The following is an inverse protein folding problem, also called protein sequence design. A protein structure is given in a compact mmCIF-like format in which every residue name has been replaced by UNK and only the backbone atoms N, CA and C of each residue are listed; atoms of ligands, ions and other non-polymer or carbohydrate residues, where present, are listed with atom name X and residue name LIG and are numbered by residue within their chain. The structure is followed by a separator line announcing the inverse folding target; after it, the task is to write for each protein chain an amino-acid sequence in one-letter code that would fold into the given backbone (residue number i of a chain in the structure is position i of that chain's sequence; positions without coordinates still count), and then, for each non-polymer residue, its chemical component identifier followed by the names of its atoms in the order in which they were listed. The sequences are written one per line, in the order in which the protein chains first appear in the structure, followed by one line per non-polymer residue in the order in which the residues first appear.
data_IF_311807877045
#
_entry.id   IF_311807877045
#
_cell.length_a   1.000
_cell.length_b   1.000
_cell.length_c   1.000
_cell.angle_alpha   90.00
_cell.angle_beta   90.00
_cell.angle_gamma   90.00
#
_symmetry.space_group_name_H-M   'P 1'
#
loop_
_entity.id
_entity.type
_entity.pdbx_description
1 polymer ?
#
# COMPACT_ATOMS: atom_id res chain seq x y z
N UNK A 1 15.84 -7.15 -11.12
CA UNK A 1 15.24 -7.96 -10.39
C UNK A 1 14.78 -9.25 -11.11
N UNK A 2 13.65 -9.10 -13.00
CA UNK A 2 13.37 -9.74 -13.49
C UNK A 2 14.75 -10.83 -14.11
N UNK A 3 15.76 -10.38 -14.45
CA UNK A 3 17.00 -10.73 -14.65
C UNK A 3 17.61 -11.70 -13.41
N UNK A 4 17.31 -11.95 -12.51
CA UNK A 4 17.88 -12.13 -11.38
C UNK A 4 17.01 -13.58 -10.49
N UNK A 5 15.86 -13.79 -11.67
CA UNK A 5 15.23 -14.91 -11.14
C UNK A 5 13.57 -14.38 -10.31
N UNK A 6 13.50 -13.21 -9.97
CA UNK A 6 12.65 -12.97 -9.53
C UNK A 6 11.26 -13.05 -10.47
N UNK A 7 9.91 -12.94 -10.07
CA UNK A 7 8.80 -13.17 -10.49
C UNK A 7 7.70 -12.10 -10.25
N UNK A 8 7.10 -11.40 -11.57
CA UNK A 8 6.25 -10.63 -11.34
C UNK A 8 4.76 -10.88 -11.43
N UNK A 9 3.52 -10.55 -10.92
CA UNK A 9 2.36 -11.06 -11.15
C UNK A 9 1.77 -9.89 -10.43
N UNK A 10 0.40 -9.84 -11.85
CA UNK A 10 -0.52 -8.91 -11.15
C UNK A 10 -1.78 -8.99 -10.99
N UNK A 11 -2.73 -8.54 -11.01
CA UNK A 11 -4.00 -8.93 -10.79
C UNK A 11 -4.69 -7.60 -10.76
N UNK A 12 -5.47 -7.52 -11.30
CA UNK A 12 -7.02 -6.50 -11.97
C UNK A 12 -8.04 -6.90 -10.94
N UNK A 13 -7.69 -5.89 -10.23
CA UNK A 13 -9.23 -6.33 -9.10
C UNK A 13 -9.59 -4.91 -9.00
N UNK A 14 -10.13 -3.98 -10.08
CA UNK A 14 -10.46 -2.19 -10.79
C UNK A 14 -11.04 -1.95 -9.46
N UNK A 15 -11.68 -1.08 -9.39
CA UNK A 15 -12.39 -0.16 -8.67
C UNK A 15 -13.42 -0.37 -7.20
N UNK A 16 -12.22 -1.44 -6.48
CA UNK A 16 -12.72 -2.46 -5.54
C UNK A 16 -12.34 -1.05 -3.91
N UNK A 17 -10.91 -0.46 -4.36
CA UNK A 17 -10.63 0.63 -2.84
C UNK A 17 -10.00 -0.24 -1.63
N UNK A 18 -10.01 -1.66 -1.86
CA UNK A 18 -8.76 -2.06 -0.93
C UNK A 18 -9.99 -2.54 0.59
N UNK A 19 -10.98 -2.50 -0.27
CA UNK A 19 -12.36 -3.17 0.79
C UNK A 19 -11.79 -4.25 1.11
N UNK A 20 -12.78 -5.00 2.04
CA UNK A 20 -12.04 -6.21 2.73
C UNK A 20 -12.50 -7.73 1.33
N UNK A 21 -13.28 -7.64 0.74
CA UNK A 21 -13.74 -8.36 -0.70
C UNK A 21 -12.12 -8.53 -1.67
N UNK A 22 -11.80 -7.18 -2.03
CA UNK A 22 -10.85 -6.99 -2.85
C UNK A 22 -9.43 -8.26 -2.13
N UNK A 23 -9.46 -7.50 -0.78
CA UNK A 23 -8.03 -8.46 0.06
C UNK A 23 -8.51 -9.79 -0.32
N UNK A 24 -9.58 -10.59 -0.11
CA UNK A 24 -10.49 -12.21 -0.33
C UNK A 24 -9.82 -12.16 -1.51
N UNK A 25 -10.03 -11.24 -2.40
CA UNK A 25 -9.52 -11.49 -3.62
C UNK A 25 -8.27 -12.10 -4.16
N UNK A 26 -7.24 -10.82 -3.56
CA UNK A 26 -6.02 -11.04 -3.01
C UNK A 26 -5.67 -12.07 -2.82
N UNK A 27 -6.02 -12.49 -1.72
CA UNK A 27 -5.54 -13.78 -0.70
C UNK A 27 -5.49 -14.80 -1.78
N UNK A 28 -7.03 -15.53 -2.45
CA UNK A 28 -7.16 -15.81 -3.62
C UNK A 28 -6.06 -16.27 -4.96
N UNK A 29 -6.01 -14.79 -5.17
CA UNK A 29 -4.87 -14.80 -6.34
C UNK A 29 -3.57 -15.10 -6.11
N UNK A 30 -3.03 -14.81 -4.84
CA UNK A 30 -1.85 -15.08 -3.94
C UNK A 30 -1.54 -16.62 -3.79
N UNK A 31 -2.15 -17.38 -3.40
CA UNK A 31 -2.50 -18.97 -3.39
C UNK A 31 -2.61 -19.31 -4.73
N UNK A 32 -3.19 -19.15 -5.42
CA UNK A 32 -3.52 -19.69 -6.71
C UNK A 32 -1.99 -19.30 -7.87
N UNK A 33 -1.02 -18.31 -7.39
CA UNK A 33 -0.13 -18.09 -8.26
C UNK A 33 1.31 -19.07 -7.67
N UNK A 34 1.20 -19.26 -5.85
CA UNK A 34 2.08 -19.96 -5.30
C UNK A 34 1.87 -21.56 -5.86
N UNK A 35 0.79 -22.20 -5.62
CA UNK A 35 0.18 -23.33 -5.79
C UNK A 35 0.41 -24.07 -7.49
N UNK A 36 0.38 -22.89 -8.28
CA UNK A 36 0.35 -23.46 -9.75
C UNK A 36 1.40 -23.27 -10.18
N UNK A 37 2.73 -21.97 -9.78
CA UNK A 37 3.56 -22.09 -10.12
C UNK A 37 4.74 -22.15 -9.38
N UNK A 38 4.43 -22.72 -7.90
CA UNK A 38 5.80 -23.49 -6.81
C UNK A 38 6.21 -21.89 -6.62
N UNK A 39 5.45 -20.85 -6.46
CA UNK A 39 6.46 -19.65 -6.31
C UNK A 39 6.77 -19.68 -4.87
N UNK A 40 7.75 -18.69 -4.57
CA UNK A 40 7.45 -18.53 -3.08
C UNK A 40 6.07 -18.12 -2.15
N UNK A 41 6.05 -18.45 -1.69
CA UNK A 41 4.36 -18.01 -0.18
C UNK A 41 4.76 -16.60 0.44
N UNK A 42 5.80 -15.87 0.18
CA UNK A 42 5.99 -15.24 0.49
C UNK A 42 6.42 -13.81 -0.10
N UNK A 43 5.99 -13.40 -1.25
CA UNK A 43 5.65 -12.13 -1.77
C UNK A 43 6.32 -10.89 -1.29
N UNK A 44 7.09 -9.68 -2.09
CA UNK A 44 6.49 -8.64 -1.95
C UNK A 44 5.63 -8.34 -2.28
N UNK A 45 4.73 -7.06 -1.77
CA UNK A 45 4.01 -6.15 -2.56
C UNK A 45 4.44 -4.73 -2.93
N UNK A 46 4.20 -4.25 -4.18
CA UNK A 46 4.18 -2.78 -4.47
C UNK A 46 2.95 -2.01 -4.67
N UNK A 47 2.84 -1.41 -3.51
CA UNK A 47 1.68 -0.24 -3.45
C UNK A 47 1.83 0.79 -4.33
N UNK A 48 1.31 0.91 -5.29
CA UNK A 48 1.77 2.60 -6.11
C UNK A 48 0.47 3.19 -5.78
N UNK A 49 0.41 4.26 -5.53
CA UNK A 49 -0.71 5.80 -5.29
C UNK A 49 -2.42 4.69 -4.68
N UNK A 50 -3.15 4.45 -5.43
CA UNK A 50 -4.76 3.46 -4.79
C UNK A 50 -4.50 2.10 -4.67
N UNK A 51 -3.38 1.56 -4.76
CA UNK A 51 -2.59 0.33 -4.51
C UNK A 51 -2.41 0.48 -3.28
N UNK A 52 -2.03 1.52 -2.46
CA UNK A 52 -1.70 1.34 -1.09
C UNK A 52 -2.94 1.22 0.11
N UNK A 53 -3.90 1.27 -0.47
CA UNK A 53 -5.01 0.55 0.52
C UNK A 53 -5.34 -0.88 0.43
N UNK A 54 -5.08 -1.47 -0.62
CA UNK A 54 -4.51 -3.03 -1.26
C UNK A 54 -3.80 -3.54 -0.05
N UNK A 55 -2.53 -3.07 -0.63
CA UNK A 55 -1.27 -3.30 -0.11
C UNK A 55 -1.15 -3.59 1.52
N UNK A 56 -2.02 -2.10 2.07
CA UNK A 56 -1.69 -2.04 3.57
C UNK A 56 -2.83 -2.74 4.13
N UNK A 57 -3.88 -3.20 3.72
CA UNK A 57 -4.98 -3.93 4.16
C UNK A 57 -5.04 -5.28 3.88
N UNK A 58 -4.21 -5.76 3.51
CA UNK A 58 -3.67 -7.01 3.19
C UNK A 58 -2.52 -7.55 3.79
N UNK A 59 -1.68 -6.22 4.13
CA UNK A 59 -0.31 -6.76 4.76
C UNK A 59 -0.65 -7.00 6.40
N UNK A 60 -2.62 -5.82 6.67
CA UNK A 60 -2.25 -6.21 8.25
C UNK A 60 -3.14 -7.30 8.41
N UNK A 61 -3.96 -8.03 7.38
CA UNK A 61 -5.08 -9.17 7.43
C UNK A 61 -4.38 -10.78 6.88
N UNK A 62 -2.99 -10.75 6.78
CA UNK A 62 -2.46 -11.68 6.38
C UNK A 62 -0.51 -11.45 6.31
N UNK A 63 -0.47 -11.00 7.40
CA UNK A 63 1.20 -10.61 7.46
C UNK A 63 2.05 -11.55 7.32
N UNK A 64 1.65 -12.64 7.85
CA UNK A 64 2.19 -14.15 7.45
C UNK A 64 2.75 -14.39 5.78
N UNK A 65 1.98 -14.15 5.34
CA UNK A 65 2.22 -14.30 3.68
C UNK A 65 2.98 -13.40 2.95
N UNK A 66 3.48 -12.53 3.76
CA UNK A 66 4.43 -10.99 2.73
C UNK A 66 5.88 -11.26 3.48
N UNK A 67 6.62 -10.99 2.46
CA UNK A 67 8.65 -10.94 2.95
C UNK A 67 8.25 -9.42 3.39
N UNK A 68 7.19 -8.52 2.91
CA UNK A 68 7.53 -7.03 2.40
C UNK A 68 6.56 -6.04 2.17
N UNK A 69 6.75 -4.95 2.24
CA UNK A 69 5.74 -3.88 1.52
C UNK A 69 6.36 -2.94 1.52
N UNK A 70 6.03 -2.38 -0.19
CA UNK A 70 6.69 -1.48 -1.01
C UNK A 70 5.58 -0.63 -1.02
N UNK A 71 5.78 0.80 -0.40
CA UNK A 71 4.79 1.96 -0.36
C UNK A 71 5.30 3.15 -1.78
N UNK A 72 4.42 3.59 -2.69
CA UNK A 72 4.99 4.46 -3.87
C UNK A 72 3.82 5.92 -3.96
N UNK A 73 3.83 6.79 -3.46
CA UNK A 73 2.57 7.73 -2.95
C UNK A 73 1.10 7.16 -2.56
N UNK A 74 1.21 6.61 -1.58
CA UNK A 74 0.23 5.78 -1.41
C UNK A 74 -1.23 6.16 -1.06
N UNK A 75 -1.98 6.19 -1.57
CA UNK A 75 -3.49 6.19 -0.65
C UNK A 75 -3.70 5.41 0.63
N UNK A 76 -3.72 5.99 1.57
CA UNK A 76 -3.97 5.36 3.03
C UNK A 76 -4.90 5.41 3.94
N UNK A 77 -5.88 6.33 3.31
CA UNK A 77 -6.83 7.59 3.81
C UNK A 77 -7.86 7.88 2.39
N UNK A 78 -9.45 6.64 2.78
CA UNK A 78 -10.11 7.48 1.88
C UNK A 78 -11.47 8.50 1.77
N UNK A 79 -11.10 9.21 2.54
CA UNK A 79 -11.59 10.11 2.99
C UNK A 79 -10.47 11.98 2.56
N UNK A 80 -9.01 11.19 2.25
CA UNK A 80 -8.22 12.07 1.71
C UNK A 80 -7.83 12.16 -0.17
N UNK A 81 -8.05 10.89 0.12
CA UNK A 81 -8.58 10.37 -1.83
C UNK A 81 -9.48 8.86 -1.87
N UNK A 82 -10.43 8.88 -2.49
CA UNK A 82 -11.00 10.09 -3.53
C UNK A 82 -11.43 10.82 -3.39
N UNK A 83 -12.12 11.03 -2.01
CA UNK A 83 -13.04 12.17 -1.45
C UNK A 83 -12.34 13.05 -1.49
N UNK A 84 -12.87 14.35 -1.47
CA UNK A 84 -12.33 15.69 -1.65
C UNK A 84 -11.97 16.43 -2.94
N UNK A 85 -12.11 15.58 -3.90
CA UNK A 85 -11.94 16.50 -4.99
C UNK A 85 -12.74 15.92 -6.07
N UNK A 86 -12.80 17.12 -7.23
CA UNK A 86 -13.99 17.29 -8.23
C UNK A 86 -13.68 16.52 -9.11
N UNK A 87 -12.47 16.15 -9.52
CA UNK A 87 -12.34 15.03 -10.27
C UNK A 87 -12.42 13.65 -10.06
N UNK A 88 -12.48 13.77 -9.07
CA UNK A 88 -12.88 11.94 -8.07
C UNK A 88 -13.96 12.05 -7.67
N UNK A 89 -15.04 12.29 -8.25
CA UNK A 89 -16.54 12.08 -7.32
C UNK A 89 -16.97 10.78 -8.31
N UNK A 90 -16.67 10.68 -9.37
CA UNK A 90 -17.26 9.04 -9.84
C UNK A 90 -16.49 7.69 -8.98
N UNK A 91 -14.79 8.33 -8.17
CA UNK A 91 -14.20 6.89 -7.81
C UNK A 91 -14.83 7.20 -6.22
N UNK A 92 -14.95 8.18 -5.99
CA UNK A 92 -15.55 8.43 -4.77
C UNK A 92 -17.00 7.60 -4.58
N UNK A 93 -18.37 7.88 -5.75
CA UNK A 93 -19.27 6.57 -5.47
C UNK A 93 -19.02 5.75 -5.66
N UNK A 94 -18.32 5.00 -6.48
CA UNK A 94 -17.97 3.79 -6.08
C UNK A 94 -16.74 2.87 -4.88
N UNK A 95 -16.18 3.90 -4.48
CA UNK A 95 -15.74 3.94 -3.28
C UNK A 95 -16.43 3.67 -2.06
N UNK A 96 -17.49 4.50 -1.95
CA UNK A 96 -18.56 4.23 -0.79
C UNK A 96 -19.34 3.16 -1.16
N UNK A 97 -20.08 2.68 -2.35
CA UNK A 97 -20.30 1.56 -2.36
C UNK A 97 -19.50 -0.06 -1.86
N UNK A 98 -18.07 0.01 -2.39
CA UNK A 98 -17.59 -1.27 -1.82
C UNK A 98 -17.03 -1.02 -0.38
N UNK A 99 -17.34 -0.15 0.45
CA UNK A 99 -17.69 -0.12 1.56
C UNK A 99 -18.95 0.40 2.28
N UNK A 100 -19.96 0.03 1.79
CA UNK A 100 -21.39 0.56 2.23
C UNK A 100 -21.23 1.65 3.20
N UNK A 101 -20.88 2.83 2.89
CA UNK A 101 -20.62 3.88 3.22
C UNK A 101 -21.70 5.32 2.46
N UNK A 102 -22.24 5.91 3.32
CA UNK A 102 -22.69 6.92 3.00
C UNK A 102 -21.88 8.54 2.93
N UNK A 103 -22.73 9.55 2.73
CA UNK A 103 -21.81 10.37 2.70
C UNK A 103 -21.22 10.75 5.14
N UNK A 104 -22.73 10.35 5.26
CA UNK A 104 -22.63 10.70 6.59
C UNK A 104 -21.54 9.80 7.73
N UNK A 105 -21.79 8.46 7.35
CA UNK A 105 -20.83 7.66 7.63
C UNK A 105 -19.33 7.31 7.53
N UNK A 106 -19.05 8.19 6.08
CA UNK A 106 -17.98 7.98 5.84
C UNK A 106 -16.80 9.23 6.60
N UNK A 107 -17.89 10.72 7.12
CA UNK A 107 -16.65 11.46 8.18
C UNK A 107 -16.42 10.56 9.16
N UNK A 108 -16.96 9.68 9.90
CA UNK A 108 -16.60 8.67 11.17
C UNK A 108 -16.00 7.06 10.95
N UNK A 109 -15.57 7.30 9.33
CA UNK A 109 -14.83 6.46 8.95
C UNK A 109 -13.42 5.67 9.38
N UNK A 110 -13.55 4.78 9.89
CA UNK A 110 -12.37 4.30 11.01
C UNK A 110 -11.45 2.84 10.77
N UNK A 111 -11.79 2.52 9.73
CA UNK A 111 -10.70 1.22 9.33
C UNK A 111 -10.32 1.30 7.50
N UNK A 112 -9.72 2.96 7.57
CA UNK A 112 -8.73 3.37 6.52
C UNK A 112 -7.27 2.36 6.72
N UNK A 113 -6.17 2.18 5.74
CA UNK A 113 -4.63 1.79 6.20
C UNK A 113 -4.63 2.56 7.23
N UNK A 114 -4.35 3.56 7.01
CA UNK A 114 -3.97 4.71 8.72
C UNK A 114 -4.21 4.40 10.04
N UNK A 115 -5.91 3.93 10.25
CA UNK A 115 -5.99 3.80 10.96
C UNK A 115 -5.56 2.40 11.89
N UNK A 116 -4.93 1.51 10.74
CA UNK A 116 -4.83 0.11 10.90
C UNK A 116 -3.22 -0.18 10.93
N UNK A 117 -2.61 1.58 11.24
CA UNK A 117 -1.05 1.43 11.25
C UNK A 117 -0.65 0.91 11.97
N UNK A 118 -0.87 0.45 13.53
CA UNK A 118 -0.17 0.28 14.55
C UNK A 118 -0.29 -1.03 14.15
N UNK A 119 -1.32 -1.95 13.46
CA UNK A 119 -1.64 -3.07 13.62
C UNK A 119 -0.28 -3.70 12.57
N UNK A 120 -0.06 -2.84 11.74
CA UNK A 120 0.96 -2.38 10.64
C UNK A 120 2.07 -2.75 11.10
N UNK A 121 2.20 -2.05 12.08
CA UNK A 121 3.25 -1.99 12.92
C UNK A 121 3.95 -3.31 13.36
N UNK A 122 2.87 -3.46 14.14
CA UNK A 122 2.98 -5.18 15.37
C UNK A 122 2.97 -6.64 14.43
N UNK A 123 2.96 -6.25 12.94
CA UNK A 123 3.15 -7.43 12.33
C UNK A 123 4.41 -7.57 11.82
N UNK A 124 5.22 -6.92 12.25
CA UNK A 124 6.78 -6.83 11.75
C UNK A 124 6.87 -6.86 10.06
N UNK A 125 6.48 -6.67 9.24
CA UNK A 125 6.48 -6.78 7.83
C UNK A 125 7.14 -5.93 7.50
N UNK A 126 8.47 -5.94 6.72
CA UNK A 126 9.36 -4.88 6.28
C UNK A 126 8.70 -3.67 5.27
N UNK A 127 8.24 -2.58 6.10
CA UNK A 127 7.79 -1.74 5.07
C UNK A 127 9.09 -0.52 4.58
N UNK A 128 9.19 -0.08 3.26
CA UNK A 128 9.69 0.90 2.55
C UNK A 128 8.65 1.80 1.81
N UNK A 129 9.04 3.47 1.80
CA UNK A 129 7.87 4.31 1.73
C UNK A 129 8.37 5.36 0.62
N UNK A 130 8.73 5.66 -0.48
CA UNK A 130 8.36 6.65 -1.34
C UNK A 130 7.84 7.29 -1.67
N UNK A 131 7.55 8.75 -2.06
CA UNK A 131 6.53 9.91 -1.88
C UNK A 131 6.92 11.31 -2.60
N UNK A 132 6.44 12.01 -3.06
CA UNK A 132 6.39 13.39 -3.58
C UNK A 132 6.17 14.16 -2.57
N UNK A 133 7.67 15.44 -2.22
CA UNK A 133 7.00 16.03 -1.12
C UNK A 133 5.51 17.31 -1.43
N UNK A 134 5.25 17.61 -2.93
CA UNK A 134 4.71 17.77 -3.54
C UNK A 134 3.41 17.83 -4.40
N UNK A 135 3.21 16.65 -3.73
CA UNK A 135 1.90 15.64 -4.33
C UNK A 135 0.52 15.94 -3.89
N UNK A 136 -0.04 16.85 -4.84
CA UNK A 136 -1.34 17.33 -4.92
C UNK A 136 -2.43 16.61 -5.06
N UNK A 137 -2.44 14.97 -5.87
CA UNK A 137 -3.11 14.22 -6.37
C UNK A 137 -3.55 13.66 -4.82
N UNK A 138 -2.69 12.97 -4.73
CA UNK A 138 -2.83 12.15 -3.04
C UNK A 138 -1.84 13.06 -2.31
N UNK A 139 -2.73 13.91 -1.48
CA UNK A 139 -1.66 14.90 -0.61
C UNK A 139 -0.75 13.61 0.85
N UNK A 140 0.41 14.01 0.35
CA UNK A 140 1.44 13.75 1.04
C UNK A 140 1.41 14.32 2.47
N UNK A 141 0.79 14.60 3.17
CA UNK A 141 0.08 15.06 4.59
C UNK A 141 -0.98 14.37 4.95
N UNK A 142 -1.81 13.65 4.11
CA UNK A 142 -2.84 13.19 4.97
C UNK A 142 -2.33 12.07 4.34
N UNK A 143 -1.48 11.50 3.94
CA UNK A 143 -1.44 10.01 3.75
C UNK A 143 -0.33 9.44 3.95
N UNK A 144 1.02 9.87 3.17
CA UNK A 144 2.40 9.65 3.76
C UNK A 144 2.64 9.75 4.92
N UNK A 145 2.96 11.24 5.15
CA UNK A 145 3.46 11.77 6.27
C UNK A 145 2.87 11.63 7.99
N UNK A 146 1.52 11.15 7.88
CA UNK A 146 0.55 9.90 8.79
C UNK A 146 1.70 9.02 8.88
N UNK A 147 1.76 8.08 8.02
CA UNK A 147 1.88 6.57 7.98
C UNK A 147 3.87 7.00 8.80
N UNK A 148 4.20 8.21 8.33
CA UNK A 148 5.85 7.94 9.43
C UNK A 148 5.59 8.66 10.34
N UNK A 149 4.76 9.59 10.99
CA UNK A 149 4.85 9.98 11.75
C UNK A 149 3.99 8.70 13.05
N UNK A 150 3.05 7.82 12.75
CA UNK A 150 3.19 6.75 13.12
C UNK A 150 3.92 6.00 13.23
N UNK A 151 4.56 5.16 12.66
CA UNK A 151 5.95 4.62 13.04
C UNK A 151 6.93 5.11 13.88
N UNK A 152 6.96 6.94 13.68
CA UNK A 152 7.79 7.50 15.02
C UNK A 152 7.08 7.25 15.98
N UNK A 153 5.72 7.52 16.51
CA UNK A 153 4.93 7.71 17.58
C UNK A 153 5.59 5.98 18.10
N UNK A 154 5.24 5.02 17.37
CA UNK A 154 5.97 3.34 18.17
C UNK A 154 7.31 3.55 17.96
N UNK A 155 8.57 4.21 18.24
CA UNK A 155 9.84 4.46 18.19
C UNK A 155 10.41 3.81 17.23
N UNK A 156 10.04 3.51 16.01
CA UNK A 156 10.40 2.62 15.22
C UNK A 156 10.67 3.70 13.93
N UNK A 157 11.59 3.52 13.26
CA UNK A 157 12.03 4.64 11.86
C UNK A 157 11.66 3.48 10.67
N UNK A 158 10.85 4.42 10.16
CA UNK A 158 10.03 3.80 8.40
C UNK A 158 11.16 4.29 7.87
N UNK A 159 11.53 2.98 6.87
CA UNK A 159 12.52 3.69 5.55
C UNK A 159 11.82 4.37 5.01
N UNK A 160 12.60 5.53 4.55
CA UNK A 160 11.36 6.36 3.27
C UNK A 160 12.30 7.73 2.70
N UNK A 161 11.98 7.66 1.52
CA UNK A 161 12.38 8.11 0.59
C UNK A 161 11.72 9.54 0.11
N UNK A 162 11.41 10.52 0.57
CA UNK A 162 11.39 12.19 0.13
C UNK A 162 11.82 12.52 -1.18
N UNK A 163 11.08 12.65 -2.09
CA UNK A 163 11.19 13.50 -3.38
C UNK A 163 10.71 15.01 -3.39
N UNK A 164 11.37 16.05 -2.82
CA UNK A 164 10.49 17.29 -2.02
C UNK A 164 9.85 18.14 -3.27
N UNK A 165 10.25 18.46 -4.37
CA UNK A 165 9.45 19.30 -5.41
C UNK A 165 8.69 18.38 -6.41
N UNK A 166 8.93 16.84 -5.88
CA UNK A 166 7.77 16.08 -7.19
C UNK A 166 6.12 16.24 -6.52
N UNK A 167 5.70 16.00 -7.23
CA UNK A 167 4.28 15.56 -7.39
C UNK A 167 3.74 14.34 -7.55
N UNK A 168 2.55 13.92 -7.91
CA UNK A 168 2.39 12.81 -7.82
C UNK A 168 3.21 11.45 -8.38
N UNK A 169 3.98 11.87 -9.69
CA UNK A 169 4.52 11.03 -10.88
C UNK A 169 5.75 11.92 -11.21
N UNK A 170 6.94 11.33 -11.49
CA UNK A 170 6.88 10.00 -11.60
C UNK A 170 7.13 8.91 -10.27
N UNK A 171 6.74 8.25 -9.91
CA UNK A 171 7.17 7.24 -9.44
C UNK A 171 8.03 6.40 -9.01
N UNK A 172 8.67 5.96 -8.38
CA UNK A 172 10.09 5.25 -7.98
C UNK A 172 10.91 6.30 -8.38
N UNK A 173 12.29 5.83 -7.93
CA UNK A 173 13.01 6.50 -8.05
C UNK A 173 14.25 6.59 -9.55
N UNK A 174 14.90 7.54 -9.68
CA UNK A 174 15.67 7.42 -11.00
C UNK A 174 16.77 6.23 -11.01
N UNK A 175 17.19 6.07 -9.76
CA UNK A 175 17.99 4.69 -9.26
C UNK A 175 17.23 4.09 -8.03
N UNK A 176 16.54 2.98 -8.83
CA UNK A 176 15.68 2.20 -7.76
C UNK A 176 16.58 1.04 -6.71
N UNK A 177 18.04 1.00 -6.81
CA UNK A 177 18.35 0.10 -5.75
C UNK A 177 17.98 -0.05 -4.47
N UNK A 178 17.92 1.33 -3.63
CA UNK A 178 17.55 1.30 -2.40
C UNK A 178 16.47 0.17 -1.99
N UNK A 179 15.46 0.49 -3.38
CA UNK A 179 14.22 -0.11 -3.01
C UNK A 179 14.51 -1.49 -3.35
N UNK A 180 15.20 -2.35 -4.07
CA UNK A 180 15.22 -3.62 -4.72
C UNK A 180 15.98 -4.51 -4.20
N UNK A 181 17.41 -3.42 -2.81
CA UNK A 181 17.98 -3.92 -1.85
C UNK A 181 17.30 -3.96 -0.37
N UNK A 182 16.05 -3.39 -0.37
CA UNK A 182 15.24 -3.64 1.12
C UNK A 182 14.33 -4.90 0.62
N UNK A 183 13.95 -4.79 -0.68
CA UNK A 183 12.75 -5.91 -1.09
C UNK A 183 13.88 -7.25 -0.79
N UNK A 184 14.93 -7.21 -1.93
CA UNK A 184 15.91 -8.38 -1.27
C UNK A 184 16.22 -9.22 0.46
N UNK A 185 17.18 -7.64 0.59
CA UNK A 185 17.11 -8.00 2.24
C UNK A 185 15.93 -8.82 3.21
N UNK A 186 14.47 -8.02 3.01
CA UNK A 186 13.30 -8.56 3.99
C UNK A 186 13.45 -9.91 3.34
N UNK A 187 12.97 -10.36 2.25
CA UNK A 187 13.16 -11.73 1.89
C UNK A 187 13.74 -12.80 1.88
N UNK A 188 15.18 -12.67 2.28
CA UNK A 188 16.21 -13.46 2.60
C UNK A 188 16.35 -14.02 4.30
N UNK A 189 16.05 -12.91 5.53
CA UNK A 189 15.37 -12.47 6.34
C UNK A 189 14.34 -13.42 6.73
N UNK A 190 13.04 -13.71 5.97
CA UNK A 190 12.49 -14.39 5.89
C UNK A 190 12.42 -15.89 5.47
N UNK A 191 13.41 -16.43 5.28
CA UNK A 191 13.92 -17.57 4.74
C UNK A 191 14.09 -18.31 5.74
#
# INVERSE_FOLDING_TARGET
MLEQGWHVATFEIHDMYGCDESVELMKKFHDYVVDKYGLNPKPSIFGFSRVGLYGVNYAVKYPEDLSSLYLDAPVLDIRAWPRGSKQTIKEWEECKKCYGLDEKSADTFNKNPIDKADALIKSGIPVILVAGGSDEVVSFEKNSARLIEKYKENGIELPHVIKPECGHHPHSLEEPKVIVDFVKNAFNKKK
#
